data_IF_988693504576
#
_entry.id   IF_988693504576
#
_cell.length_a   1.000
_cell.length_b   1.000
_cell.length_c   1.000
_cell.angle_alpha   90.00
_cell.angle_beta   90.00
_cell.angle_gamma   90.00
#
_symmetry.space_group_name_H-M   'P 1'
#
loop_
_entity.id
_entity.type
_entity.pdbx_description
1 polymer ?
#
# COMPACT_ATOMS: atom_id res chain seq x y z
N UNK A 1 11.41 9.51 -5.25
CA UNK A 1 11.18 10.19 -4.60
C UNK A 1 9.99 10.55 -3.88
N UNK A 2 9.10 9.34 -4.38
CA UNK A 2 8.19 9.53 -3.10
C UNK A 2 8.06 8.97 -1.70
N UNK A 3 9.36 7.96 -1.92
CA UNK A 3 9.87 7.62 -0.41
C UNK A 3 10.63 8.21 0.77
N UNK A 4 11.35 9.79 0.44
CA UNK A 4 11.53 10.87 0.86
C UNK A 4 10.35 12.04 1.63
N UNK A 5 9.71 12.05 0.70
CA UNK A 5 8.28 12.37 1.51
C UNK A 5 7.59 11.46 2.34
N UNK A 6 7.82 10.29 1.90
CA UNK A 6 6.98 9.43 3.01
C UNK A 6 7.56 9.21 4.41
N UNK A 7 8.56 9.43 4.82
CA UNK A 7 9.00 9.39 5.64
C UNK A 7 9.05 10.74 6.57
N UNK A 8 9.28 11.77 5.55
CA UNK A 8 8.87 13.19 6.25
C UNK A 8 7.41 13.46 6.41
N UNK A 9 6.58 12.78 5.48
CA UNK A 9 5.11 13.43 5.95
C UNK A 9 4.29 12.49 6.77
N UNK A 10 5.38 11.18 7.27
CA UNK A 10 4.85 10.25 8.55
C UNK A 10 5.02 10.73 9.74
N UNK A 11 6.31 12.00 9.84
CA UNK A 11 6.56 12.37 11.30
C UNK A 11 5.23 13.52 11.74
N UNK A 12 5.06 14.46 10.16
CA UNK A 12 3.63 15.32 10.68
C UNK A 12 2.29 14.81 10.73
N UNK A 13 1.91 13.66 10.03
CA UNK A 13 0.60 13.42 9.83
C UNK A 13 0.20 12.18 10.82
N UNK A 14 1.57 11.77 11.22
CA UNK A 14 0.81 10.56 12.44
C UNK A 14 0.55 11.08 13.52
N UNK A 15 0.18 12.37 13.87
CA UNK A 15 -0.52 12.81 15.27
C UNK A 15 -1.74 13.33 15.09
N UNK A 16 -1.93 14.06 13.37
CA UNK A 16 -3.26 14.30 12.89
C UNK A 16 -3.95 13.01 12.85
N UNK A 17 -3.68 12.42 12.30
CA UNK A 17 -4.47 10.93 11.56
C UNK A 17 -4.50 10.16 13.27
N UNK A 18 -4.02 9.99 14.47
CA UNK A 18 -4.12 9.73 15.30
C UNK A 18 -5.16 10.31 16.22
N UNK A 19 -5.34 11.87 16.25
CA UNK A 19 -6.46 12.60 16.71
C UNK A 19 -7.95 12.22 15.90
N UNK A 20 -7.64 12.24 14.26
CA UNK A 20 -8.57 11.96 13.65
C UNK A 20 -9.28 10.77 13.75
N UNK A 21 -9.11 9.78 14.40
CA UNK A 21 -9.14 8.33 14.26
C UNK A 21 -9.19 8.38 15.60
N UNK A 22 -9.20 8.74 16.59
CA UNK A 22 -9.38 8.37 18.08
C UNK A 22 -10.74 9.21 18.00
N UNK A 23 -11.09 9.98 17.63
CA UNK A 23 -12.64 11.09 17.93
C UNK A 23 -12.98 10.25 16.51
N UNK A 24 -13.49 9.73 15.52
CA UNK A 24 -14.44 8.08 15.09
C UNK A 24 -13.94 7.33 16.21
N UNK A 25 -12.77 6.36 16.37
CA UNK A 25 -13.42 5.50 17.42
C UNK A 25 -14.01 5.73 18.25
N UNK A 26 -14.16 6.84 19.12
CA UNK A 26 -14.61 7.05 20.46
C UNK A 26 -16.03 7.90 20.43
N UNK A 27 -16.39 7.97 18.75
CA UNK A 27 -18.08 7.89 18.58
C UNK A 27 -18.27 6.99 17.68
N UNK A 28 -17.68 5.34 17.70
CA UNK A 28 -18.03 4.37 17.41
C UNK A 28 -18.13 3.31 18.05
N UNK A 29 -17.68 3.57 19.69
CA UNK A 29 -16.99 2.60 20.39
C UNK A 29 -16.45 1.07 20.05
N UNK A 30 -15.25 1.65 18.81
CA UNK A 30 -14.18 0.87 18.77
C UNK A 30 -13.03 1.07 19.48
N UNK A 31 -12.25 -0.29 19.83
CA UNK A 31 -11.23 -0.01 20.43
C UNK A 31 -9.52 0.25 19.60
N UNK A 32 -8.81 1.36 20.21
CA UNK A 32 -8.01 1.64 19.72
C UNK A 32 -6.54 0.59 20.33
N UNK A 33 -5.74 -0.03 19.48
CA UNK A 33 -4.37 -0.73 20.05
C UNK A 33 -3.85 0.17 20.05
N UNK A 34 -3.21 0.64 20.94
CA UNK A 34 -1.65 1.56 21.11
C UNK A 34 -0.67 0.53 21.04
N UNK A 35 -0.66 -0.53 20.35
CA UNK A 35 0.36 -1.27 19.90
C UNK A 35 1.41 -0.55 18.78
N UNK A 36 2.26 0.62 19.76
CA UNK A 36 2.93 1.02 18.55
C UNK A 36 4.46 0.72 18.13
N UNK A 37 4.81 -0.75 19.19
CA UNK A 37 5.94 -1.09 19.12
C UNK A 37 5.74 -2.78 17.88
N UNK A 38 4.77 -2.72 17.36
CA UNK A 38 4.81 -3.82 15.89
C UNK A 38 4.98 -3.08 14.88
N UNK A 39 5.21 -1.60 15.22
CA UNK A 39 5.32 -0.77 13.74
C UNK A 39 6.95 -0.66 13.02
N UNK A 40 7.95 -0.79 13.47
CA UNK A 40 9.21 -0.91 12.64
C UNK A 40 9.57 -1.97 11.82
N UNK A 41 8.89 -2.87 12.40
CA UNK A 41 8.94 -4.03 10.91
C UNK A 41 7.54 -3.60 9.89
N UNK A 42 6.40 -3.73 10.15
CA UNK A 42 6.00 -3.36 9.52
C UNK A 42 6.03 -2.38 8.63
N UNK A 43 6.41 -1.06 9.50
CA UNK A 43 7.56 0.25 8.33
C UNK A 43 8.07 -0.65 7.07
N UNK A 44 9.07 -1.02 7.93
CA UNK A 44 9.58 -1.95 6.68
C UNK A 44 9.01 -2.86 5.56
N UNK A 45 8.68 -3.84 6.10
CA UNK A 45 8.05 -4.70 4.96
C UNK A 45 6.97 -3.62 3.98
N UNK A 46 6.33 -2.43 4.30
CA UNK A 46 5.36 -1.47 3.74
C UNK A 46 5.89 -0.79 2.88
N UNK A 47 7.42 -0.50 3.43
CA UNK A 47 8.30 0.73 2.52
C UNK A 47 9.07 -0.14 1.59
N UNK A 48 9.31 -1.76 1.53
CA UNK A 48 9.66 -2.59 0.52
C UNK A 48 8.73 -2.74 -0.75
N UNK A 49 7.39 -3.02 -0.13
CA UNK A 49 6.69 -3.23 -1.14
C UNK A 49 5.93 -1.59 -1.94
N UNK A 50 5.98 -0.75 -1.13
CA UNK A 50 5.94 0.31 -2.09
C UNK A 50 7.20 0.23 -3.29
N UNK A 51 8.33 0.35 -2.67
CA UNK A 51 9.19 0.33 -3.63
C UNK A 51 9.54 -1.03 -4.75
N UNK A 52 9.26 -2.30 -4.94
CA UNK A 52 8.71 -3.04 -5.68
C UNK A 52 7.24 -2.82 -6.89
N UNK A 53 6.85 -2.07 -5.43
CA UNK A 53 5.25 -0.98 -6.96
C UNK A 53 5.85 -0.17 -7.72
N UNK A 54 6.85 0.50 -7.17
CA UNK A 54 6.99 1.16 -8.53
C UNK A 54 8.16 0.97 -9.34
N UNK A 55 8.64 -0.32 -8.92
CA UNK A 55 9.45 -0.97 -9.79
C UNK A 55 8.85 -1.68 -10.52
N UNK A 56 7.92 -2.54 -10.56
CA UNK A 56 6.87 -2.94 -11.00
C UNK A 56 6.24 -2.46 -12.18
N UNK A 57 5.38 -0.88 -11.54
CA UNK A 57 4.94 0.26 -12.75
C UNK A 57 6.12 0.71 -13.67
N UNK A 58 7.10 0.62 -13.26
CA UNK A 58 8.20 0.93 -14.54
C UNK A 58 8.48 -0.02 -14.93
N UNK A 59 8.37 -1.11 -14.68
CA UNK A 59 8.69 -2.65 -15.69
C UNK A 59 7.29 -2.89 -16.62
N UNK A 60 6.26 -2.46 -16.15
CA UNK A 60 5.24 -2.28 -17.19
C UNK A 60 4.96 -1.41 -18.20
N UNK A 61 5.44 -0.35 -17.83
CA UNK A 61 5.65 0.81 -18.61
C UNK A 61 6.32 0.61 -19.73
N UNK A 62 7.45 0.04 -19.50
CA UNK A 62 8.95 -0.24 -20.69
C UNK A 62 8.51 -1.34 -21.17
N UNK A 63 7.71 -2.11 -20.96
CA UNK A 63 7.43 -3.55 -21.41
C UNK A 63 6.46 -3.93 -22.18
N UNK A 64 5.17 -3.41 -22.16
CA UNK A 64 4.02 -3.07 -22.53
C UNK A 64 3.90 -1.86 -23.86
N UNK A 65 3.91 -2.27 -25.36
CA UNK A 65 3.69 -0.67 -25.64
C UNK A 65 2.24 -0.23 -25.99
N UNK A 66 2.23 0.75 -26.13
CA UNK A 66 0.48 0.97 -25.93
C UNK A 66 0.08 0.84 -24.65
N UNK A 67 -0.35 0.07 -24.12
CA UNK A 67 -1.01 -0.27 -22.86
C UNK A 67 -0.23 -0.22 -21.63
N UNK A 68 0.94 -0.20 -21.97
CA UNK A 68 2.16 -0.13 -20.51
C UNK A 68 1.29 1.63 -19.39
N UNK A 69 1.42 2.96 -20.29
CA UNK A 69 0.92 3.64 -19.75
C UNK A 69 -0.03 3.71 -18.83
N UNK A 70 -1.43 3.03 -19.57
CA UNK A 70 -2.58 3.20 -18.66
C UNK A 70 -2.46 1.90 -17.14
N UNK A 71 -1.72 1.05 -17.40
CA UNK A 71 -2.00 0.27 -16.38
C UNK A 71 -0.96 0.64 -15.56
N UNK A 72 0.28 0.68 -15.69
CA UNK A 72 1.15 1.90 -14.49
C UNK A 72 0.43 3.23 -13.72
N UNK A 73 -1.08 3.66 -14.66
CA UNK A 73 -1.42 4.28 -14.17
C UNK A 73 -2.59 4.27 -13.19
N UNK A 74 -2.82 2.87 -13.68
CA UNK A 74 -4.33 2.11 -12.21
C UNK A 74 -3.28 1.96 -11.39
N UNK A 75 -2.34 1.23 -11.42
CA UNK A 75 -1.06 0.21 -10.36
C UNK A 75 -0.88 1.74 -9.28
N UNK A 76 -0.72 2.74 -9.82
CA UNK A 76 -0.40 3.96 -8.84
C UNK A 76 -1.77 5.00 -8.17
N UNK A 77 -2.84 4.51 -8.67
CA UNK A 77 -3.74 4.58 -8.29
C UNK A 77 -3.94 3.93 -7.50
N UNK A 78 -4.11 2.10 -7.36
CA UNK A 78 -4.17 1.85 -6.49
C UNK A 78 -3.45 1.72 -5.33
N UNK A 79 -1.58 2.31 -5.10
CA UNK A 79 -1.16 2.53 -4.33
C UNK A 79 -1.34 3.95 -3.82
N UNK A 80 -1.79 4.86 -4.67
CA UNK A 80 -2.61 5.94 -3.90
C UNK A 80 -3.76 5.67 -2.67
N UNK A 81 -4.67 5.06 -3.30
CA UNK A 81 -5.25 4.32 -2.36
C UNK A 81 -5.00 3.97 -1.09
N UNK A 82 -4.12 2.69 -1.16
CA UNK A 82 -3.46 2.00 0.19
C UNK A 82 -3.11 2.87 1.05
N UNK A 83 -2.11 3.73 0.76
CA UNK A 83 -1.32 4.62 1.71
C UNK A 83 -2.30 5.30 2.05
N UNK A 84 -3.42 6.12 1.65
CA UNK A 84 -4.43 6.81 2.51
C UNK A 84 -4.69 5.74 3.68
N UNK A 85 -5.20 4.66 3.27
CA UNK A 85 -5.86 3.58 4.07
C UNK A 85 -4.79 2.99 5.12
N UNK A 86 -3.69 3.08 4.76
CA UNK A 86 -2.32 2.40 5.37
C UNK A 86 -2.51 3.11 7.15
N UNK A 87 -3.20 4.28 7.58
CA UNK A 87 -2.98 4.51 8.78
C UNK A 87 -4.33 3.72 9.48
N UNK A 88 -5.64 4.18 8.97
CA UNK A 88 -6.19 3.27 9.37
C UNK A 88 -6.29 1.58 9.78
N UNK A 89 -5.54 1.05 8.77
CA UNK A 89 -5.44 -0.52 9.27
C UNK A 89 -3.84 -0.57 10.37
N UNK A 90 -3.26 0.17 10.29
CA UNK A 90 -2.28 0.20 11.51
C UNK A 90 -3.07 0.12 12.35
N UNK A 91 -4.16 1.59 12.84
CA UNK A 91 -4.09 1.04 14.01
C UNK A 91 -5.33 0.15 14.62
N UNK A 92 -5.75 -0.59 13.50
CA UNK A 92 -6.36 -1.93 13.74
C UNK A 92 -5.95 -2.76 13.80
N UNK A 93 -4.61 -2.73 13.51
CA UNK A 93 -3.30 -3.99 14.08
C UNK A 93 -3.55 -5.12 12.42
N UNK A 94 -3.67 -4.80 11.43
CA UNK A 94 -4.10 -5.42 10.27
C UNK A 94 -2.52 -5.97 10.22
N UNK A 95 -2.12 -7.61 9.46
CA UNK A 95 -1.21 -7.41 8.99
C UNK A 95 -0.97 -7.32 7.30
N UNK A 96 0.06 -6.89 7.00
CA UNK A 96 0.50 -6.80 5.26
C UNK A 96 -0.60 -7.74 4.78
N UNK A 97 -0.08 -8.54 4.68
CA UNK A 97 -1.30 -9.73 3.87
C UNK A 97 -3.07 -9.75 3.56
N UNK A 98 -3.32 -9.48 4.86
CA UNK A 98 -4.48 -8.90 5.44
C UNK A 98 -4.79 -7.90 4.41
N UNK A 99 -4.33 -6.68 4.88
CA UNK A 99 -4.59 -5.12 4.01
C UNK A 99 -4.72 -5.28 2.08
N UNK A 100 -3.32 -6.80 1.96
CA UNK A 100 -3.51 -6.65 0.59
C UNK A 100 -4.72 -7.46 -0.15
N UNK A 101 -5.17 -8.40 0.83
CA UNK A 101 -6.33 -9.25 0.35
C UNK A 101 -7.59 -8.70 0.34
N UNK A 102 -7.36 -7.83 1.28
CA UNK A 102 -8.96 -6.74 0.88
C UNK A 102 -8.90 -5.60 0.63
N UNK A 103 -7.79 -5.26 -0.23
CA UNK A 103 -7.68 -4.40 -1.22
C UNK A 103 -8.18 -5.47 -2.39
N UNK A 104 -7.46 -6.26 -2.54
CA UNK A 104 -8.11 -7.10 -4.05
C UNK A 104 -9.33 -7.47 -3.89
N UNK A 105 -10.11 -7.46 -2.99
CA UNK A 105 -11.96 -8.12 -2.43
C UNK A 105 -11.98 -6.72 -2.95
N UNK A 106 -11.45 -5.62 -2.48
CA UNK A 106 -12.30 -4.42 -3.12
C UNK A 106 -11.64 -3.18 -4.27
N UNK A 107 -10.94 -3.97 -5.33
CA UNK A 107 -10.27 -3.19 -5.88
C UNK A 107 -10.78 -2.00 -6.56
N UNK A 108 -12.01 -2.33 -7.25
CA UNK A 108 -12.33 -1.28 -7.50
C UNK A 108 -12.82 0.21 -6.99
N UNK A 109 -13.55 -0.03 -5.74
CA UNK A 109 -13.76 1.10 -4.78
C UNK A 109 -11.95 1.72 -4.20
N UNK A 110 -11.02 0.93 -4.27
CA UNK A 110 -9.68 1.54 -4.25
C UNK A 110 -9.06 2.68 -5.09
N UNK A 111 -9.18 1.74 -6.81
CA UNK A 111 -9.06 2.36 -8.05
C UNK A 111 -9.57 3.71 -7.81
N UNK A 112 -10.94 3.52 -7.72
CA UNK A 112 -12.05 5.19 -7.87
C UNK A 112 -11.45 6.05 -6.88
N UNK A 113 -10.83 5.86 -5.27
CA UNK A 113 -10.36 6.99 -4.27
C UNK A 113 -8.88 7.01 -4.81
N UNK A 114 -8.65 6.20 -4.95
CA UNK A 114 -6.80 7.12 -5.80
C UNK A 114 -7.03 7.74 -7.18
N UNK A 115 -8.06 7.50 -8.02
CA UNK A 115 -8.08 8.18 -9.50
C UNK A 115 -7.74 9.69 -9.50
N UNK A 116 -8.79 10.79 -8.33
CA UNK A 116 -8.48 12.06 -8.41
C UNK A 116 -6.89 12.44 -7.91
N UNK A 117 -6.66 11.39 -6.47
CA UNK A 117 -5.01 12.09 -6.52
C UNK A 117 -4.48 11.74 -7.39
N UNK A 118 -4.51 10.56 -8.13
CA UNK A 118 -3.18 9.96 -9.08
C UNK A 118 -3.35 11.12 -10.56
N UNK A 119 -4.46 11.61 -10.61
CA UNK A 119 -4.69 12.90 -11.84
C UNK A 119 -4.05 13.63 -11.19
N UNK A 120 -4.46 14.40 -10.20
CA UNK A 120 -3.51 15.56 -9.55
C UNK A 120 -1.79 15.37 -9.24
N UNK A 121 -1.56 14.23 -9.48
CA UNK A 121 0.10 14.03 -9.34
C UNK A 121 0.82 13.23 -10.16
N UNK A 122 0.39 12.89 -10.96
CA UNK A 122 0.79 12.06 -12.07
C UNK A 122 1.31 13.17 -13.38
N UNK A 123 0.15 14.00 -13.75
CA UNK A 123 0.79 14.93 -14.65
C UNK A 123 1.94 15.78 -14.70
N UNK A 124 1.95 15.98 -13.10
CA UNK A 124 2.63 17.16 -12.85
C UNK A 124 3.96 17.08 -12.05
N UNK A 125 5.04 17.93 -12.61
CA UNK A 125 6.36 18.10 -12.58
C UNK A 125 6.61 17.74 -11.17
N UNK A 126 7.65 17.07 -10.75
CA UNK A 126 8.04 16.33 -8.90
C UNK A 126 7.89 17.05 -8.25
N UNK A 127 8.46 18.67 -8.30
CA UNK A 127 7.99 19.64 -7.34
C UNK A 127 6.57 19.54 -6.48
N UNK A 128 6.08 20.04 -8.07
CA UNK A 128 4.78 20.24 -7.93
C UNK A 128 3.95 19.07 -7.34
N UNK A 129 4.36 17.87 -8.11
CA UNK A 129 3.38 16.96 -7.26
C UNK A 129 3.47 16.46 -6.12
N UNK A 130 4.66 16.79 -5.28
CA UNK A 130 5.41 16.49 -4.01
C UNK A 130 4.25 17.49 -3.19
N UNK A 131 4.08 18.83 -3.43
CA UNK A 131 3.79 20.07 -2.50
C UNK A 131 2.17 19.80 -2.97
N UNK A 132 1.45 19.50 -4.06
CA UNK A 132 0.12 18.87 -4.03
C UNK A 132 -0.24 18.14 -3.05
N UNK A 133 0.23 17.12 -3.36
CA UNK A 133 0.27 15.64 -2.39
C UNK A 133 0.31 16.23 -1.54
N UNK A 134 1.37 17.08 -0.22
CA UNK A 134 0.82 17.33 1.19
C UNK A 134 0.03 17.86 1.28
N UNK A 135 -0.64 18.65 0.55
CA UNK A 135 -1.27 19.60 1.01
C UNK A 135 -3.15 18.65 0.78
N UNK A 136 -3.07 17.86 0.15
CA UNK A 136 -4.40 17.14 -0.15
C UNK A 136 -4.29 15.78 0.32
N UNK A 137 -3.67 15.09 0.78
CA UNK A 137 -3.02 14.20 1.51
C UNK A 137 -3.83 14.11 2.97
N UNK A 138 -3.32 14.85 4.17
CA UNK A 138 -3.94 15.02 5.01
C UNK A 138 -5.63 14.81 5.21
N UNK A 139 -6.14 14.94 4.15
CA UNK A 139 -7.96 15.29 3.65
C UNK A 139 -8.16 13.66 3.09
N UNK A 140 -7.06 13.19 2.34
CA UNK A 140 -8.04 11.94 1.93
C UNK A 140 -7.33 11.03 2.87
N UNK A 141 -6.57 11.39 3.72
CA UNK A 141 -6.37 10.01 5.43
C UNK A 141 -7.95 10.08 6.06
N UNK A 142 -7.99 11.22 5.94
CA UNK A 142 -9.24 11.79 7.07
C UNK A 142 -10.59 10.92 6.09
N UNK A 143 -10.68 11.28 4.57
CA UNK A 143 -11.28 10.49 4.27
C UNK A 143 -11.59 9.03 4.18
N UNK A 144 -10.49 8.23 4.16
CA UNK A 144 -10.03 6.64 4.22
C UNK A 144 -10.32 6.52 5.64
N UNK A 145 -10.09 7.24 7.01
CA UNK A 145 -10.59 6.76 8.05
C UNK A 145 -12.17 6.40 8.31
N UNK A 146 -12.80 7.86 7.15
CA UNK A 146 -14.27 7.67 7.52
C UNK A 146 -15.02 6.13 6.60
N UNK A 147 -14.68 6.58 5.17
CA UNK A 147 -14.82 5.51 4.57
C UNK A 147 -14.83 3.67 4.99
N UNK A 148 -16.16 3.74 4.34
CA UNK A 148 -16.40 1.98 4.64
C UNK A 148 -16.25 1.24 3.13
N UNK A 149 -15.35 0.73 2.79
CA UNK A 149 -15.54 -0.13 1.50
C UNK A 149 -16.16 -0.85 1.45
N UNK A 150 -17.30 -0.70 0.58
CA UNK A 150 -18.60 -2.12 0.37
C UNK A 150 -17.72 -3.19 -0.40
N UNK A 151 -18.28 -4.37 -0.77
CA UNK A 151 -17.63 -5.45 -1.35
C UNK A 151 -18.06 -4.59 -2.80
N UNK A 152 -17.24 -5.44 -3.93
CA UNK A 152 -17.67 -5.36 -5.39
C UNK A 152 -18.83 -6.40 -5.56
N UNK A 153 -19.22 -7.22 -4.31
CA UNK A 153 -20.20 -7.85 -5.09
C UNK A 153 -21.42 -7.74 -5.07
N UNK A 154 -22.04 -7.87 -5.18
CA UNK A 154 -24.36 -7.36 -5.13
C UNK A 154 -24.73 -8.71 -4.22
N UNK A 155 -23.77 -9.91 -3.99
CA UNK A 155 -24.29 -11.36 -4.23
C UNK A 155 -25.36 -11.03 -2.55
N UNK A 156 -24.56 -10.25 -1.83
CA UNK A 156 -24.93 -10.39 0.02
C UNK A 156 -25.98 -9.10 0.59
N UNK A 157 -26.20 -8.46 -0.99
CA UNK A 157 -27.21 -7.04 -0.62
C UNK A 157 -28.80 -7.68 -1.18
N UNK A 158 -29.56 -7.29 -0.24
CA UNK A 158 -30.96 -6.96 -0.44
C UNK A 158 -31.18 -6.14 -1.82
N UNK A 159 -31.30 -6.65 -2.68
CA UNK A 159 -31.15 -5.20 -3.84
C UNK A 159 -32.74 -4.50 -3.66
N UNK A 160 -32.74 -3.00 -3.11
CA UNK A 160 -34.21 -2.16 -3.20
C UNK A 160 -34.38 -2.32 -4.40
N UNK A 161 -35.76 -3.22 -4.37
CA UNK A 161 -36.52 -3.18 -5.82
C UNK A 161 -36.82 -2.30 -6.73
N UNK A 162 -35.70 -1.95 -7.57
CA UNK A 162 -36.10 -0.37 -8.69
C UNK A 162 -34.66 -0.79 -9.93
N UNK A 163 -35.25 -1.32 -10.98
CA UNK A 163 -34.81 -0.85 -12.60
C UNK A 163 -33.46 -1.74 -12.87
N UNK A 164 -33.63 -2.45 -13.94
CA UNK A 164 -32.27 -3.40 -14.16
C UNK A 164 -31.64 -2.48 -14.63
N UNK A 165 -30.53 -2.50 -14.26
CA UNK A 165 -28.74 -1.94 -14.89
C UNK A 165 -28.31 -3.16 -14.95
N UNK A 166 -27.51 -3.01 -16.44
CA UNK A 166 -26.73 -4.29 -17.23
C UNK A 166 -25.60 -4.37 -15.82
N UNK A 167 -25.58 -5.94 -15.62
CA UNK A 167 -24.69 -6.07 -14.79
C UNK A 167 -23.42 -6.91 -15.24
N UNK A 168 -22.75 -5.57 -15.22
CA UNK A 168 -21.18 -6.09 -15.65
C UNK A 168 -20.34 -6.46 -14.43
N UNK A 169 -20.66 -7.79 -14.50
CA UNK A 169 -20.37 -8.78 -13.63
C UNK A 169 -18.47 -8.59 -13.08
N UNK A 170 -18.36 -8.06 -12.65
CA UNK A 170 -16.85 -6.94 -12.03
C UNK A 170 -16.18 -8.19 -11.81
N UNK A 171 -14.79 -9.08 -11.93
CA UNK A 171 -14.09 -9.67 -10.88
C UNK A 171 -14.54 -9.71 -10.04
N UNK A 172 -15.22 -10.68 -8.75
CA UNK A 172 -14.93 -10.72 -7.21
C UNK A 172 -13.56 -10.63 -6.45
N UNK A 173 -12.33 -10.68 -6.74
CA UNK A 173 -11.00 -10.47 -6.97
C UNK A 173 -10.41 -9.78 -8.10
N UNK A 174 -9.65 -8.98 -8.18
CA UNK A 174 -8.58 -9.15 -9.07
C UNK A 174 -6.84 -9.08 -8.45
N UNK A 175 -5.99 -9.84 -8.79
CA UNK A 175 -5.16 -10.11 -8.35
C UNK A 175 -4.03 -8.46 -9.01
N UNK A 176 -4.48 -7.62 -8.49
CA UNK A 176 -3.63 -6.51 -8.60
C UNK A 176 -2.41 -6.35 -8.68
N UNK A 177 -2.04 -7.05 -6.99
CA UNK A 177 -0.36 -7.32 -6.71
C UNK A 177 -0.05 -8.37 -6.75
N UNK A 178 -0.54 -9.44 -7.47
CA UNK A 178 0.20 -10.35 -7.57
C UNK A 178 1.57 -9.82 -8.16
N UNK A 179 1.77 -9.70 -9.33
CA UNK A 179 3.29 -9.19 -9.66
C UNK A 179 4.09 -8.48 -8.76
N UNK A 180 3.52 -7.60 -7.91
CA UNK A 180 4.32 -7.29 -7.12
C UNK A 180 5.19 -8.17 -6.06
N UNK A 181 3.80 -9.21 -5.42
CA UNK A 181 4.25 -10.23 -4.82
C UNK A 181 5.05 -11.15 -5.01
N UNK A 182 5.62 -11.21 -6.32
CA UNK A 182 6.62 -12.20 -6.63
C UNK A 182 7.63 -11.19 -6.84
N UNK A 183 7.80 -10.12 -6.90
CA UNK A 183 8.83 -9.49 -7.09
C UNK A 183 9.19 -9.37 -5.47
N UNK A 184 8.23 -9.00 -4.57
CA UNK A 184 8.89 -8.84 -2.95
C UNK A 184 9.02 -10.33 -2.49
N UNK A 185 8.81 -11.39 -2.79
CA UNK A 185 9.00 -12.77 -2.69
C UNK A 185 10.78 -12.57 -3.17
N UNK A 186 11.11 -12.21 -4.70
CA UNK A 186 12.23 -12.40 -5.39
C UNK A 186 13.27 -11.21 -4.60
N UNK A 187 12.59 -9.94 -4.24
CA UNK A 187 13.95 -9.15 -3.37
C UNK A 187 14.31 -10.29 -1.59
N UNK A 188 12.85 -10.41 -0.98
CA UNK A 188 13.35 -11.55 -0.54
C UNK A 188 14.04 -12.71 -0.25
N UNK A 189 13.99 -13.34 -0.73
CA UNK A 189 15.39 -14.53 -1.35
C UNK A 189 16.41 -14.32 -1.97
N UNK A 190 16.57 -12.71 -2.39
CA UNK A 190 17.79 -12.15 -2.87
C UNK A 190 18.87 -11.73 -1.50
N UNK A 191 17.58 -11.30 -0.73
CA UNK A 191 18.23 -10.47 0.78
C UNK A 191 18.61 -11.70 1.43
N UNK A 192 17.92 -13.07 1.14
CA UNK A 192 18.14 -14.19 2.26
C UNK A 192 19.37 -14.82 1.74
N UNK A 193 19.79 -14.54 -0.03
CA UNK A 193 20.91 -15.50 -0.37
C UNK A 193 22.22 -14.39 -0.07
N UNK A 194 22.06 -13.39 -0.42
CA UNK A 194 23.13 -12.21 0.24
C UNK A 194 23.74 -12.26 1.53
N UNK A 195 22.60 -12.31 2.35
CA UNK A 195 22.68 -12.40 3.98
C UNK A 195 22.89 -13.85 4.38
N UNK A 196 23.36 -14.72 4.06
CA UNK A 196 23.07 -16.14 3.70
C UNK A 196 24.79 -16.54 3.27
N UNK A 197 25.00 -15.64 2.00
CA UNK A 197 26.63 -15.94 1.76
C UNK A 197 27.20 -14.93 2.29
N UNK A 198 26.85 -14.36 2.90
CA UNK A 198 27.52 -13.28 3.74
C UNK A 198 27.50 -13.71 5.62
N UNK A 199 26.88 -14.96 5.59
CA UNK A 199 27.14 -15.41 6.86
C UNK A 199 28.55 -16.80 7.11
N UNK A 200 27.78 -17.22 6.01
CA UNK A 200 28.72 -18.33 5.90
C UNK A 200 29.94 -18.61 5.23
N UNK A 201 30.32 -16.59 4.66
CA UNK A 201 31.92 -16.07 4.49
C UNK A 201 32.63 -15.55 5.99
N UNK A 202 31.60 -15.37 7.06
CA UNK A 202 32.31 -15.09 8.40
C UNK A 202 32.01 -16.60 9.27
N UNK A 203 31.32 -17.23 8.78
CA UNK A 203 31.87 -18.60 9.76
C UNK A 203 32.89 -19.36 9.27
N UNK A 204 33.29 -19.49 7.25
CA UNK A 204 34.53 -19.61 7.13
C UNK A 204 36.16 -18.93 7.24
N UNK A 205 35.69 -17.64 7.80
CA UNK A 205 36.87 -16.52 7.81
C UNK A 205 37.15 -17.22 9.85
N UNK A 206 35.91 -17.59 10.65
CA UNK A 206 36.16 -16.99 11.92
C UNK A 206 36.88 -18.87 12.33
N UNK A 207 36.50 -19.81 11.39
CA UNK A 207 37.11 -21.44 11.13
C UNK A 207 38.97 -20.99 10.71
N UNK A 208 38.79 -20.03 10.00
CA UNK A 208 40.42 -19.91 9.30
C UNK A 208 41.32 -19.39 10.46
N UNK A 209 40.87 -18.71 11.09
CA UNK A 209 41.59 -17.95 12.32
C UNK A 209 41.80 -18.82 13.28
N UNK A 210 40.55 -19.23 13.68
CA UNK A 210 41.18 -20.41 14.71
C UNK A 210 41.71 -21.95 14.83
N UNK A 211 42.21 -22.10 13.66
CA UNK A 211 43.11 -22.60 12.90
C UNK A 211 44.75 -22.64 12.98
N UNK A 212 45.14 -21.24 13.18
CA UNK A 212 45.73 -20.26 13.02
C UNK A 212 46.66 -20.04 14.48
N UNK A 213 46.07 -20.46 15.27
CA UNK A 213 46.28 -20.08 16.62
C UNK A 213 46.84 -21.96 17.19
#
# INVERSE_FOLDING_TARGET
MYLTLLGLNGQFFGPIAEKAYQVQARNNNRTVSTNIVSSMASTIYTAIFYINCSVFAAIIRSLVPYFGFWLAFLMNCAVMAYYCFEYKWLYMGWTLERRLSYVEQHWSFFLGFGLPLTVLTFFLPTLYSGAVFGLIYPCYVIMATMATPKPASPYDQPVASGGARAEFSLPNKVPLFYGVRKLDNLVILLVRLVGGVHADSIVSEEKKMAKLE
#
